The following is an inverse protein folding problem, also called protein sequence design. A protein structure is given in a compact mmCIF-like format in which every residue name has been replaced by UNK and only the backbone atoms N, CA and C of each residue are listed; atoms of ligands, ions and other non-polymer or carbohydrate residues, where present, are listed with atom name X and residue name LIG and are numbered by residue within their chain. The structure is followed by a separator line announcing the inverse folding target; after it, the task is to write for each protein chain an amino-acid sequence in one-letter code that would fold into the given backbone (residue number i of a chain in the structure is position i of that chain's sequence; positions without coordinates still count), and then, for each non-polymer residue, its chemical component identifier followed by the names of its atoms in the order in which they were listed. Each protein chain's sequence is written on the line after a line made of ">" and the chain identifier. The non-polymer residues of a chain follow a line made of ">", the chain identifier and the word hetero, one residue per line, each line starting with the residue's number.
data_IF_044351670059
#
_entry.id   IF_044351670059
#
_cell.length_a   1.000
_cell.length_b   1.000
_cell.length_c   1.000
_cell.angle_alpha   90.00
_cell.angle_beta   90.00
_cell.angle_gamma   90.00
#
_symmetry.space_group_name_H-M   'P 1'
#
loop_
_entity.id
_entity.type
_entity.pdbx_description
1 polymer ?
#
# COMPACT_ATOMS: atom_id res chain seq x y z
N UNK A 1 10.31 -4.12 -2.51
CA UNK A 1 9.14 -3.26 -1.83
C UNK A 1 9.05 -2.74 -0.76
N UNK A 2 10.53 -1.99 -0.47
CA UNK A 2 10.31 -1.08 1.09
C UNK A 2 9.90 -0.06 1.64
N UNK A 3 10.04 1.09 0.14
CA UNK A 3 9.06 1.89 0.00
C UNK A 3 7.45 2.13 0.63
N UNK A 4 7.06 1.17 -0.31
CA UNK A 4 5.94 0.85 -0.49
C UNK A 4 5.21 0.00 1.06
N UNK A 5 5.71 -0.40 1.80
CA UNK A 5 5.15 -1.08 3.37
C UNK A 5 5.65 0.01 4.08
N UNK A 6 6.42 1.18 3.96
CA UNK A 6 6.73 2.15 4.97
C UNK A 6 5.76 2.89 4.42
N UNK A 7 5.28 3.12 3.62
CA UNK A 7 4.83 4.79 3.52
C UNK A 7 3.46 4.15 4.19
N UNK A 8 2.20 2.51 3.89
CA UNK A 8 1.49 2.61 3.88
C UNK A 8 1.09 2.07 5.89
N UNK A 9 2.34 1.71 6.30
CA UNK A 9 2.93 1.67 7.79
C UNK A 9 2.82 3.17 8.49
N UNK A 10 3.04 4.35 7.65
CA UNK A 10 3.12 5.42 8.28
C UNK A 10 1.40 6.38 8.25
N UNK A 11 0.94 5.64 7.05
CA UNK A 11 -0.73 6.27 7.14
C UNK A 11 -1.32 5.32 8.01
N UNK A 12 -1.01 4.40 8.39
CA UNK A 12 -1.87 3.79 9.12
C UNK A 12 -1.90 4.42 10.69
N UNK A 13 -0.50 4.79 11.19
CA UNK A 13 -0.40 4.94 12.31
C UNK A 13 -0.80 6.58 12.49
N UNK A 14 -0.56 7.19 11.48
CA UNK A 14 -1.09 8.88 11.07
C UNK A 14 -2.48 8.38 11.38
N UNK A 15 -3.76 8.06 10.45
CA UNK A 15 -4.97 7.68 10.76
C UNK A 15 -5.23 7.09 12.11
N UNK A 16 -4.48 6.47 13.16
CA UNK A 16 -4.80 6.02 14.27
C UNK A 16 -4.48 7.34 15.38
N UNK A 17 -3.30 7.90 15.17
CA UNK A 17 -3.50 9.35 15.92
C UNK A 17 -4.27 10.39 15.47
N UNK A 18 -4.93 10.65 13.98
CA UNK A 18 -5.88 11.30 13.95
C UNK A 18 -7.21 11.04 14.31
N UNK A 19 -7.34 9.44 14.58
CA UNK A 19 -8.65 8.94 14.79
C UNK A 19 -9.15 9.46 16.51
N UNK A 20 -7.97 9.34 17.21
CA UNK A 20 -7.49 9.50 18.51
C UNK A 20 -7.84 11.10 18.69
N UNK A 21 -7.45 11.85 17.90
CA UNK A 21 -7.20 13.67 18.23
C UNK A 21 -8.81 13.78 17.78
N UNK A 22 -9.44 13.46 16.39
CA UNK A 22 -10.67 13.66 16.57
C UNK A 22 -11.82 12.69 17.42
N UNK A 23 -11.54 12.04 17.94
CA UNK A 23 -12.14 11.56 19.00
C UNK A 23 -12.44 12.51 20.36
N UNK A 24 -11.08 13.27 20.56
CA UNK A 24 -11.03 14.13 21.65
C UNK A 24 -11.52 15.54 21.29
N UNK A 25 -11.38 15.77 20.30
CA UNK A 25 -11.95 17.24 20.07
C UNK A 25 -13.54 17.42 19.98
N UNK A 26 -14.23 16.08 20.41
CA UNK A 26 -15.74 15.62 20.21
C UNK A 26 -16.02 15.83 18.40
N UNK A 27 -15.53 14.84 17.88
CA UNK A 27 -15.63 14.42 16.47
C UNK A 27 -17.14 13.43 16.54
N UNK A 28 -17.58 13.50 15.51
CA UNK A 28 -18.88 12.31 15.31
C UNK A 28 -18.38 10.98 15.09
N UNK A 29 -19.65 9.99 15.53
CA UNK A 29 -19.43 8.83 15.45
C UNK A 29 -18.69 8.33 14.00
N UNK A 30 -18.93 8.94 12.78
CA UNK A 30 -19.12 8.53 11.46
C UNK A 30 -17.87 8.48 11.08
N UNK A 31 -17.07 9.97 11.49
CA UNK A 31 -15.97 10.48 11.08
C UNK A 31 -14.86 9.38 11.97
N UNK A 32 -15.03 9.26 13.27
CA UNK A 32 -14.17 8.40 14.13
C UNK A 32 -14.18 6.78 13.59
N UNK A 33 -15.15 6.12 13.40
CA UNK A 33 -15.72 4.83 12.54
C UNK A 33 -14.75 5.04 11.17
N UNK A 34 -15.29 5.76 10.52
CA UNK A 34 -14.29 6.06 8.57
C UNK A 34 -12.84 6.10 9.34
N UNK A 35 -12.38 6.93 10.32
CA UNK A 35 -11.03 7.20 10.28
C UNK A 35 -10.39 5.34 10.89
N UNK A 36 -10.80 5.09 11.93
CA UNK A 36 -10.29 3.97 12.28
C UNK A 36 -10.46 2.56 11.11
N UNK A 37 -11.76 2.35 10.33
CA UNK A 37 -11.76 1.52 9.51
C UNK A 37 -9.77 2.02 8.51
N UNK A 38 -10.21 3.41 8.25
CA UNK A 38 -9.22 3.64 7.04
C UNK A 38 -7.74 2.97 8.05
N UNK A 39 -7.74 3.47 8.76
CA UNK A 39 -6.37 3.05 9.54
C UNK A 39 -6.22 1.57 9.28
N UNK A 40 -7.23 0.78 9.88
CA UNK A 40 -7.25 -0.82 9.81
C UNK A 40 -7.17 -1.06 8.49
N UNK A 41 -7.92 -0.06 7.43
CA UNK A 41 -6.92 -0.80 5.89
C UNK A 41 -5.58 -0.65 5.12
N UNK A 42 -5.45 0.65 5.71
CA UNK A 42 -3.60 0.88 5.29
C UNK A 42 -3.23 0.15 6.42
N UNK A 43 -3.45 -0.66 7.28
CA UNK A 43 -2.30 -1.34 7.97
C UNK A 43 -2.56 -3.00 7.25
N UNK A 44 -3.32 -3.50 6.93
CA UNK A 44 -3.72 -4.53 6.33
C UNK A 44 -2.98 -4.36 4.66
N UNK A 45 -2.90 -3.42 3.90
CA UNK A 45 -2.32 -3.16 3.04
C UNK A 45 -0.37 -3.04 2.76
N UNK A 46 -0.23 -2.74 4.42
CA UNK A 46 1.48 -2.49 4.63
C UNK A 46 1.70 -3.74 4.83
N UNK A 47 1.11 -4.36 6.28
CA UNK A 47 0.99 -6.01 6.17
C UNK A 47 1.27 -6.76 5.04
N UNK A 48 0.12 -6.84 4.26
CA UNK A 48 0.27 -7.73 2.99
C UNK A 48 1.93 -7.38 2.39
N UNK A 49 2.06 -6.07 2.00
CA UNK A 49 3.22 -5.68 1.35
C UNK A 49 4.71 -5.70 2.47
N UNK A 50 4.88 -5.77 3.61
CA UNK A 50 5.69 -5.93 4.24
C UNK A 50 5.96 -7.50 4.43
N UNK A 51 5.19 -8.15 4.44
CA UNK A 51 5.03 -10.08 4.46
C UNK A 51 5.67 -10.44 2.97
N UNK A 52 5.31 -9.72 1.82
CA UNK A 52 5.84 -9.92 0.43
C UNK A 52 6.83 -10.03 0.32
N UNK A 53 7.66 -9.21 0.81
CA UNK A 53 9.07 -8.30 0.19
C UNK A 53 9.84 -9.00 0.99
N UNK A 54 9.46 -9.59 2.35
CA UNK A 54 10.49 -10.76 3.41
C UNK A 54 10.33 -11.95 2.67
N UNK A 55 9.26 -12.62 2.25
CA UNK A 55 8.86 -13.83 1.53
C UNK A 55 9.77 -13.20 0.10
N UNK A 56 9.78 -12.69 -0.98
CA UNK A 56 10.50 -12.23 -2.37
C UNK A 56 12.24 -12.62 -1.33
N UNK A 57 12.71 -11.92 -1.03
CA UNK A 57 14.20 -12.11 -0.24
C UNK A 57 15.16 -11.75 -0.83
N UNK A 58 14.57 -11.27 -2.09
CA UNK A 58 15.77 -9.95 -2.97
C UNK A 58 15.20 -8.63 -3.11
N UNK A 59 16.06 -7.90 -3.53
CA UNK A 59 16.01 -6.68 -3.55
C UNK A 59 15.54 -6.47 -5.15
N UNK A 60 14.80 -6.43 -5.55
CA UNK A 60 13.47 -5.95 -7.13
C UNK A 60 14.33 -5.06 -7.70
N UNK A 61 15.06 -4.63 -8.98
CA UNK A 61 15.12 -3.96 -9.58
C UNK A 61 14.56 -2.77 -9.62
N UNK A 62 13.55 -2.16 -9.36
CA UNK A 62 12.83 -0.88 -9.29
C UNK A 62 12.59 -0.49 -7.91
N UNK A 63 13.35 -1.00 -6.84
CA UNK A 63 13.65 -0.55 -5.38
C UNK A 63 14.93 -0.67 -5.40
N UNK A 64 15.98 -0.86 -6.61
CA UNK A 64 17.78 -0.63 -6.45
C UNK A 64 18.34 0.26 -7.19
N UNK A 65 18.95 1.72 -6.29
CA UNK A 65 19.53 3.34 -7.06
C UNK A 65 20.39 2.78 -7.69
N UNK A 66 20.88 1.99 -7.88
CA UNK A 66 22.21 1.21 -9.22
C UNK A 66 21.69 0.15 -9.69
N UNK A 67 19.96 -0.09 -10.14
CA UNK A 67 20.09 -1.19 -11.20
C UNK A 67 20.02 -0.36 -12.54
N UNK A 68 21.02 -1.73 -13.81
CA UNK A 68 20.79 -1.26 -14.64
C UNK A 68 19.73 -1.66 -15.69
N UNK A 69 19.32 -0.89 -17.00
CA UNK A 69 18.11 -1.19 -17.75
C UNK A 69 17.59 -2.77 -18.20
N UNK A 70 19.17 -3.77 -18.24
CA UNK A 70 19.04 -5.10 -18.47
C UNK A 70 18.43 -6.00 -16.93
N UNK A 71 18.67 -5.13 -15.83
CA UNK A 71 17.73 -5.89 -14.81
C UNK A 71 16.23 -6.61 -14.83
N UNK A 72 15.60 -5.17 -15.63
CA UNK A 72 14.35 -5.29 -15.72
C UNK A 72 13.74 -5.97 -17.32
N UNK A 73 14.64 -6.53 -18.41
CA UNK A 73 14.55 -6.78 -19.34
C UNK A 73 13.77 -7.98 -19.85
N UNK A 74 13.10 -8.91 -19.14
CA UNK A 74 12.69 -9.87 -18.76
C UNK A 74 11.10 -9.73 -19.27
N UNK A 75 10.36 -10.65 -19.79
CA UNK A 75 9.11 -10.84 -19.76
C UNK A 75 7.87 -10.60 -18.77
N UNK A 76 7.33 -8.98 -18.69
CA UNK A 76 6.63 -8.53 -17.67
C UNK A 76 4.82 -9.41 -17.71
N UNK A 77 4.65 -10.15 -18.48
CA UNK A 77 3.70 -10.98 -18.10
C UNK A 77 2.08 -10.42 -19.00
N UNK A 78 1.23 -10.97 -19.17
CA UNK A 78 0.40 -10.52 -19.95
C UNK A 78 -0.88 -9.80 -19.84
N UNK A 79 -1.01 -8.76 -20.96
CA UNK A 79 -1.73 -7.72 -20.90
C UNK A 79 -2.93 -7.99 -21.96
N UNK A 80 -3.79 -7.52 -21.48
CA UNK A 80 -5.24 -8.03 -22.57
C UNK A 80 -5.13 -6.50 -23.90
N UNK A 81 -5.26 -6.98 -25.31
CA UNK A 81 -5.20 -5.83 -26.00
C UNK A 81 -6.21 -5.49 -26.41
N UNK A 82 -7.26 -6.09 -26.33
CA UNK A 82 -8.84 -5.43 -26.50
C UNK A 82 -9.57 -6.35 -25.41
N UNK A 83 -10.82 -5.66 -25.08
CA UNK A 83 -11.45 -6.29 -23.73
C UNK A 83 -13.17 -5.16 -23.84
N UNK A 84 -14.20 -6.08 -24.39
CA UNK A 84 -15.50 -5.23 -24.36
C UNK A 84 -15.87 -5.65 -23.28
N UNK A 85 -15.51 -6.49 -21.95
CA UNK A 85 -16.08 -6.46 -20.55
C UNK A 85 -16.37 -5.35 -20.07
N UNK A 86 -15.60 -4.44 -19.80
CA UNK A 86 -15.08 -3.43 -19.08
C UNK A 86 -16.67 -2.22 -19.68
N UNK A 87 -16.82 -2.29 -20.80
CA UNK A 87 -17.88 -1.48 -21.12
C UNK A 87 -19.44 -2.40 -20.93
N UNK A 88 -20.37 -1.68 -20.85
CA UNK A 88 -21.55 -2.12 -20.69
C UNK A 88 -22.23 -2.46 -22.11
#
# INVERSE_FOLDING_TARGET
>A
MKVNWQLFGGLSIFYVIMTVIYWQVGGEPVGIGGMLLAACLAGMVAFYVWFTQKRIGVILPEDNVTALIEDGAGELGFYSPHSWWPLP
#
